data_IF_851007423464
#
_entry.id   IF_851007423464
#
_cell.length_a   1.000
_cell.length_b   1.000
_cell.length_c   1.000
_cell.angle_alpha   90.00
_cell.angle_beta   90.00
_cell.angle_gamma   90.00
#
_symmetry.space_group_name_H-M   'P 1'
#
loop_
_entity.id
_entity.type
_entity.pdbx_description
1 polymer ?
#
# COMPACT_ATOMS: atom_id res chain seq x y z
N UNK A 1 10.58 -34.40 8.00
CA UNK A 1 11.20 -32.84 7.93
C UNK A 1 10.42 -32.00 6.40
N UNK A 2 9.60 -30.94 7.11
CA UNK A 2 8.79 -30.90 6.17
C UNK A 2 9.33 -29.10 5.03
N UNK A 3 9.44 -29.52 4.08
CA UNK A 3 10.22 -28.01 4.22
C UNK A 3 9.11 -27.21 2.82
N UNK A 4 8.45 -26.53 3.65
CA UNK A 4 7.88 -25.52 3.53
C UNK A 4 8.26 -24.34 2.31
N UNK A 5 7.79 -24.65 1.14
CA UNK A 5 7.83 -23.74 -0.14
C UNK A 5 7.28 -22.77 0.39
N UNK A 6 8.74 -21.59 1.07
CA UNK A 6 7.64 -20.11 1.10
C UNK A 6 7.52 -19.65 -0.41
N UNK A 7 6.48 -20.03 -0.93
CA UNK A 7 5.76 -19.41 -2.16
C UNK A 7 6.21 -17.76 -1.97
N UNK A 8 6.79 -16.80 -2.94
CA UNK A 8 7.47 -15.84 -2.31
C UNK A 8 5.72 -14.65 -3.05
N UNK A 9 5.80 -14.00 -2.28
CA UNK A 9 4.49 -12.95 -2.43
C UNK A 9 4.50 -12.52 -4.22
N UNK A 10 3.44 -12.10 -4.13
CA UNK A 10 3.05 -11.81 -5.78
C UNK A 10 2.29 -10.26 -4.96
N UNK A 11 3.42 -9.05 -5.40
CA UNK A 11 3.76 -7.77 -4.72
C UNK A 11 2.96 -7.05 -6.01
N UNK A 12 2.11 -6.16 -6.13
CA UNK A 12 2.00 -4.76 -6.99
C UNK A 12 1.91 -3.68 -6.55
N UNK A 13 2.86 -2.90 -7.23
CA UNK A 13 2.65 -1.48 -7.02
C UNK A 13 2.76 -0.59 -7.83
N UNK A 14 1.31 0.45 -6.91
CA UNK A 14 0.76 1.24 -8.06
C UNK A 14 1.40 2.89 -8.20
N UNK A 15 1.45 3.48 -9.20
CA UNK A 15 1.95 3.97 -9.53
C UNK A 15 1.82 5.35 -8.99
N UNK A 16 2.82 6.32 -8.09
CA UNK A 16 2.19 7.39 -7.14
C UNK A 16 1.09 8.18 -7.60
N UNK A 17 1.00 8.44 -9.09
CA UNK A 17 0.16 8.87 -9.72
C UNK A 17 -1.37 8.62 -9.49
N UNK A 18 -1.98 7.38 -9.26
CA UNK A 18 -3.57 6.65 -9.11
C UNK A 18 -3.94 7.27 -8.28
N UNK A 19 -3.38 7.27 -6.69
CA UNK A 19 -4.55 7.69 -5.73
C UNK A 19 -5.20 8.92 -5.85
N UNK A 20 -4.15 10.31 -6.52
CA UNK A 20 -4.46 10.85 -6.91
C UNK A 20 -5.52 11.47 -8.05
N UNK A 21 -5.20 10.28 -9.12
CA UNK A 21 -6.00 10.53 -10.12
C UNK A 21 -7.38 10.20 -9.88
N UNK A 22 -7.61 9.04 -9.05
CA UNK A 22 -8.38 8.38 -8.14
C UNK A 22 -9.48 9.06 -7.60
N UNK A 23 -9.13 9.75 -6.43
CA UNK A 23 -9.56 11.22 -5.82
C UNK A 23 -10.57 12.15 -6.95
N UNK A 24 -9.35 12.90 -7.68
CA UNK A 24 -9.73 14.26 -8.30
C UNK A 24 -11.04 13.56 -9.66
N UNK A 25 -10.98 12.09 -10.72
CA UNK A 25 -11.30 11.63 -11.06
C UNK A 25 -12.06 10.59 -11.02
N UNK A 26 -12.39 9.70 -10.16
CA UNK A 26 -12.58 8.42 -9.86
C UNK A 26 -12.13 7.30 -10.47
N UNK A 27 -13.12 6.28 -10.93
CA UNK A 27 -12.84 5.17 -11.20
C UNK A 27 -12.59 5.00 -13.10
N UNK A 28 -13.48 5.67 -13.70
CA UNK A 28 -13.76 5.36 -15.17
C UNK A 28 -12.64 6.17 -15.65
N UNK A 29 -11.46 7.04 -15.14
CA UNK A 29 -10.34 7.43 -15.58
C UNK A 29 -9.01 5.89 -15.88
N UNK A 30 -9.58 5.51 -14.83
CA UNK A 30 -8.33 4.23 -14.13
C UNK A 30 -9.01 3.15 -14.99
N UNK A 31 -10.28 3.12 -15.39
CA UNK A 31 -10.26 1.69 -15.48
C UNK A 31 -9.26 0.94 -16.81
N UNK A 32 -8.19 1.41 -17.60
CA UNK A 32 -7.65 1.43 -18.33
C UNK A 32 -5.97 1.06 -18.07
N UNK A 33 -5.62 1.48 -16.78
CA UNK A 33 -4.06 1.40 -16.01
C UNK A 33 -3.95 -0.02 -15.82
N UNK A 34 -5.05 -1.10 -15.34
CA UNK A 34 -4.90 -2.35 -15.09
C UNK A 34 -5.05 -3.25 -16.33
N UNK A 35 -5.57 -2.70 -17.58
CA UNK A 35 -5.88 -3.35 -18.87
C UNK A 35 -5.04 -4.43 -18.88
N UNK A 36 -3.83 -4.33 -18.67
CA UNK A 36 -2.71 -5.53 -18.79
C UNK A 36 -2.40 -6.41 -17.67
N UNK A 37 -2.99 -6.24 -16.57
CA UNK A 37 -2.44 -6.95 -15.05
C UNK A 37 -4.25 -6.98 -14.62
N UNK A 38 -3.80 -8.06 -14.28
CA UNK A 38 -5.17 -8.99 -13.56
C UNK A 38 -4.30 -8.95 -11.53
N UNK A 39 -4.69 -7.34 -11.04
CA UNK A 39 -4.30 -7.22 -10.38
C UNK A 39 -4.85 -8.09 -9.07
N UNK A 40 -5.60 -8.90 -9.02
CA UNK A 40 -6.40 -9.79 -8.24
C UNK A 40 -5.71 -11.11 -8.25
N UNK A 41 -4.77 -11.39 -8.96
CA UNK A 41 -3.87 -12.19 -9.52
C UNK A 41 -2.43 -12.43 -8.27
N UNK A 42 -2.35 -11.36 -7.69
CA UNK A 42 -1.52 -10.67 -6.60
C UNK A 42 -2.03 -10.63 -5.16
N UNK A 43 -0.96 -11.14 -4.28
CA UNK A 43 -1.41 -11.13 -2.94
C UNK A 43 -1.64 -9.55 -2.34
N UNK A 44 -0.23 -9.40 -2.52
CA UNK A 44 -0.53 -7.44 -2.01
C UNK A 44 -0.50 -6.27 -3.11
N UNK A 45 -1.34 -5.51 -2.80
CA UNK A 45 -1.18 -4.38 -3.53
C UNK A 45 -1.11 -3.06 -2.83
N UNK A 46 0.26 -2.50 -3.15
CA UNK A 46 0.89 -1.39 -2.59
C UNK A 46 0.61 0.06 -3.06
N UNK A 47 -0.31 0.87 -2.44
CA UNK A 47 -0.44 2.54 -3.19
C UNK A 47 -0.05 3.39 -2.17
N UNK A 48 1.03 3.85 -2.82
CA UNK A 48 1.53 5.03 -2.65
C UNK A 48 0.72 6.32 -2.19
N UNK A 49 0.41 6.88 -1.09
CA UNK A 49 -0.48 7.96 -1.32
C UNK A 49 0.08 9.56 -0.87
N UNK A 50 0.47 10.33 -1.62
CA UNK A 50 0.85 11.55 -1.74
C UNK A 50 -0.47 12.50 -1.41
N UNK A 51 -0.18 13.47 -0.19
CA UNK A 51 -1.13 14.26 0.64
C UNK A 51 -0.58 15.53 0.71
N UNK A 52 -0.45 16.46 -0.38
CA UNK A 52 0.24 17.24 -0.46
C UNK A 52 1.47 17.41 -0.45
N UNK A 53 2.14 17.37 1.06
CA UNK A 53 3.42 17.20 1.27
C UNK A 53 3.78 16.51 1.80
N UNK A 54 2.95 15.29 2.19
CA UNK A 54 3.36 14.10 3.18
C UNK A 54 2.97 13.10 1.77
N UNK A 55 3.85 11.67 2.36
CA UNK A 55 3.68 10.42 1.76
C UNK A 55 3.50 9.22 2.61
N UNK A 56 2.36 8.81 2.63
CA UNK A 56 1.64 7.49 2.98
C UNK A 56 1.49 6.31 2.46
N UNK A 57 1.24 5.49 2.81
CA UNK A 57 0.99 3.86 2.19
C UNK A 57 -0.28 3.57 2.47
N UNK A 58 -0.95 3.08 1.54
CA UNK A 58 -2.06 1.97 1.69
C UNK A 58 -1.78 0.38 1.24
N UNK A 59 -2.10 -0.21 2.41
CA UNK A 59 -1.78 -1.72 1.87
C UNK A 59 -3.01 -2.66 1.74
N UNK A 60 -2.73 -3.37 0.68
CA UNK A 60 -4.26 -4.09 0.30
C UNK A 60 -4.11 -5.37 0.21
N UNK A 61 -4.43 -6.06 1.23
CA UNK A 61 -3.96 -7.55 1.28
C UNK A 61 -5.11 -8.65 0.85
N UNK A 62 -5.43 -9.14 -0.11
CA UNK A 62 -6.27 -9.72 -0.60
C UNK A 62 -6.32 -11.60 0.34
N UNK A 63 -5.52 -11.69 0.98
CA UNK A 63 -5.54 -13.06 1.88
C UNK A 63 -6.49 -12.87 3.26
N UNK A 64 -5.87 -11.32 3.89
CA UNK A 64 -6.16 -11.31 4.89
C UNK A 64 -7.50 -10.26 4.72
N UNK A 65 -7.86 -10.27 3.44
CA UNK A 65 -8.93 -9.47 2.86
C UNK A 65 -9.20 -7.77 4.33
N UNK A 66 -7.92 -7.02 3.82
CA UNK A 66 -7.46 -6.01 4.79
C UNK A 66 -6.97 -5.03 3.84
N UNK A 67 -7.27 -3.75 4.52
CA UNK A 67 -7.17 -2.40 3.24
C UNK A 67 -6.41 -1.86 4.65
N UNK A 68 -5.05 -1.47 5.01
CA UNK A 68 -4.77 -0.96 6.11
C UNK A 68 -3.58 0.11 5.18
N UNK A 69 -3.88 1.37 6.05
CA UNK A 69 -3.75 2.76 5.97
C UNK A 69 -2.57 2.74 7.15
N UNK A 70 -0.99 3.21 6.60
CA UNK A 70 0.40 3.44 7.24
C UNK A 70 0.49 4.80 7.40
N UNK A 71 0.45 5.50 8.27
CA UNK A 71 0.99 6.99 8.29
C UNK A 71 1.71 7.18 9.38
N UNK A 72 3.38 7.80 9.54
CA UNK A 72 4.16 7.95 9.86
C UNK A 72 4.18 9.19 11.12
N UNK A 73 3.08 10.19 10.78
CA UNK A 73 2.56 11.04 11.59
C UNK A 73 1.47 10.51 12.45
N UNK A 74 0.81 9.15 12.64
CA UNK A 74 -0.26 8.51 13.04
C UNK A 74 -1.43 8.89 13.11
N UNK A 75 -1.63 9.95 11.82
CA UNK A 75 -3.11 10.20 11.15
C UNK A 75 -4.20 9.21 11.09
N UNK A 76 -5.18 9.08 10.93
CA UNK A 76 -6.12 8.17 9.77
C UNK A 76 -6.90 9.00 8.78
N UNK A 77 -7.02 7.97 7.96
CA UNK A 77 -7.42 8.09 6.43
C UNK A 77 -9.02 7.50 6.30
N UNK A 78 -10.00 7.52 6.67
CA UNK A 78 -10.91 6.99 6.07
C UNK A 78 -11.53 7.12 4.82
N UNK A 79 -10.75 8.15 4.77
CA UNK A 79 -11.63 8.59 2.82
C UNK A 79 -10.49 7.94 1.70
N UNK A 80 -9.69 7.54 2.25
CA UNK A 80 -8.61 6.67 1.30
C UNK A 80 -8.74 5.80 1.58
N UNK A 81 -9.29 4.95 2.59
CA UNK A 81 -9.77 3.34 3.34
C UNK A 81 -11.11 3.10 1.84
N UNK A 82 -11.77 4.27 2.06
CA UNK A 82 -13.43 3.68 1.78
C UNK A 82 -13.29 4.04 0.00
N UNK A 83 -12.35 4.92 -0.25
CA UNK A 83 -12.28 4.84 -1.74
C UNK A 83 -11.35 3.89 -2.71
N UNK A 84 -10.57 3.21 -2.01
CA UNK A 84 -10.01 2.14 -2.27
C UNK A 84 -10.66 0.93 -2.71
N UNK A 85 -11.81 0.81 -1.51
CA UNK A 85 -12.27 -0.40 -1.35
C UNK A 85 -13.62 -0.08 -2.26
N UNK A 86 -14.33 0.73 -3.02
CA UNK A 86 -14.51 1.35 -3.60
C UNK A 86 -14.22 1.06 -5.25
N UNK A 87 -12.98 1.12 -5.22
CA UNK A 87 -12.14 1.03 -6.19
C UNK A 87 -12.31 -0.63 -6.65
N UNK A 88 -11.83 -1.06 -6.04
CA UNK A 88 -11.32 -2.47 -5.95
C UNK A 88 -12.88 -3.23 -5.80
N UNK A 89 -13.51 -2.92 -5.54
CA UNK A 89 -15.21 -3.36 -5.80
C UNK A 89 -15.84 -3.18 -7.36
N UNK A 90 -15.58 -1.81 -8.13
CA UNK A 90 -15.80 -1.48 -9.04
C UNK A 90 -14.58 -2.19 -10.61
N UNK A 91 -13.41 -2.38 -9.97
CA UNK A 91 -12.39 -2.85 -10.91
C UNK A 91 -12.84 -4.37 -10.85
N UNK A 92 -13.39 -5.10 -9.74
CA UNK A 92 -13.47 -6.41 -9.77
C UNK A 92 -14.88 -6.29 -10.49
N UNK A 93 -15.69 -6.06 -10.35
CA UNK A 93 -16.99 -5.82 -11.36
C UNK A 93 -16.84 -5.48 -13.13
N UNK A 94 -15.43 -5.03 -13.43
CA UNK A 94 -15.60 -4.72 -14.80
C UNK A 94 -14.75 -5.62 -15.33
N UNK A 95 -13.50 -6.35 -14.42
CA UNK A 95 -12.85 -7.05 -14.83
C UNK A 95 -12.79 -8.49 -14.81
N UNK A 96 -13.36 -9.57 -13.67
CA UNK A 96 -14.01 -10.51 -13.53
C UNK A 96 -15.69 -10.90 -13.95
N UNK A 97 -16.30 -10.02 -13.65
CA UNK A 97 -17.89 -9.71 -14.05
C UNK A 97 -18.43 -10.69 -12.61
N UNK A 98 -18.09 -10.49 -12.03
CA UNK A 98 -18.32 -11.29 -10.60
C UNK A 98 -18.75 -10.24 -9.59
N UNK A 99 -19.94 -9.81 -8.73
CA UNK A 99 -20.24 -9.78 -7.75
C UNK A 99 -19.45 -9.77 -6.81
N UNK A 100 -17.82 -10.04 -6.66
CA UNK A 100 -17.14 -10.39 -5.87
C UNK A 100 -17.06 -9.39 -4.58
N UNK A 101 -18.09 -9.13 -3.37
CA UNK A 101 -18.30 -8.52 -2.28
C UNK A 101 -16.54 -8.37 -1.60
N UNK A 102 -15.27 -8.16 -1.76
CA UNK A 102 -14.55 -7.87 -1.50
C UNK A 102 -14.90 -7.45 0.30
N UNK A 103 -15.33 -8.13 0.99
CA UNK A 103 -15.46 -7.34 2.34
C UNK A 103 -14.25 -7.33 2.94
N UNK A 104 -13.60 -6.30 2.31
CA UNK A 104 -12.46 -5.86 2.92
C UNK A 104 -12.81 -5.06 4.43
N UNK A 105 -11.77 -5.75 5.31
CA UNK A 105 -11.66 -4.73 6.52
C UNK A 105 -10.55 -3.62 6.57
N UNK A 106 -11.42 -2.45 7.41
CA UNK A 106 -10.69 -1.16 6.99
C UNK A 106 -9.65 -0.72 7.94
N UNK A 107 -8.47 -1.02 8.04
CA UNK A 107 -7.75 -0.20 9.31
C UNK A 107 -6.71 0.77 8.79
N UNK A 108 -6.87 1.55 10.04
CA UNK A 108 -5.59 2.66 9.98
C UNK A 108 -4.90 1.86 11.57
N UNK A 109 -3.89 1.70 10.49
CA UNK A 109 -2.50 1.56 11.66
C UNK A 109 -2.12 2.70 12.77
N UNK A 110 -2.33 1.39 13.53
CA UNK A 110 -1.92 2.29 15.04
C UNK A 110 0.06 1.54 15.66
N UNK A 111 -0.11 2.11 16.54
CA UNK A 111 1.16 1.63 17.76
C UNK A 111 2.13 1.12 16.30
N UNK A 112 2.68 1.89 15.01
CA UNK A 112 3.33 1.64 14.38
C UNK A 112 4.85 2.88 14.91
N UNK A 113 5.80 2.41 14.00
CA UNK A 113 6.98 3.44 14.28
C UNK A 113 6.52 4.72 13.60
N UNK A 114 6.78 5.88 14.17
CA UNK A 114 6.37 7.10 14.02
C UNK A 114 7.85 8.15 13.54
N UNK A 115 7.63 9.17 12.74
CA UNK A 115 8.61 10.23 12.49
C UNK A 115 8.90 11.27 13.56
N UNK A 116 9.86 11.85 13.67
CA UNK A 116 10.14 12.34 15.16
C UNK A 116 10.33 14.03 14.01
N UNK A 117 10.57 14.02 12.65
CA UNK A 117 10.92 15.26 11.82
C UNK A 117 9.65 15.34 10.95
N UNK A 118 9.79 16.25 9.99
CA UNK A 118 8.95 16.37 8.96
C UNK A 118 9.66 16.22 7.29
N UNK A 119 10.14 15.41 7.38
CA UNK A 119 11.26 14.80 5.90
C UNK A 119 11.08 13.27 5.86
N UNK A 120 10.97 12.60 6.99
CA UNK A 120 10.95 11.03 6.43
C UNK A 120 9.93 10.74 6.46
N UNK A 121 8.91 11.26 5.84
CA UNK A 121 7.72 10.28 5.99
C UNK A 121 7.70 9.32 4.74
N UNK A 122 8.25 9.93 3.50
CA UNK A 122 8.91 9.12 2.43
C UNK A 122 9.62 7.64 2.37
N UNK A 123 10.35 8.42 3.48
CA UNK A 123 11.66 7.27 3.77
C UNK A 123 10.41 6.22 4.95
N UNK A 124 9.69 6.14 5.90
CA UNK A 124 8.13 5.53 6.48
C UNK A 124 7.66 5.33 5.43
N UNK A 125 7.40 5.29 5.12
CA UNK A 125 6.40 4.82 3.61
C UNK A 125 7.22 3.62 2.97
N UNK A 126 8.53 3.97 2.49
CA UNK A 126 9.50 2.71 1.65
C UNK A 126 9.25 1.60 2.63
N UNK A 127 9.79 1.69 4.13
CA UNK A 127 9.69 0.71 5.43
C UNK A 127 8.58 -0.29 5.28
N UNK A 128 7.34 0.98 5.64
CA UNK A 128 5.99 0.01 5.45
C UNK A 128 5.68 -0.64 4.37
N UNK A 129 6.43 -0.42 2.96
CA UNK A 129 6.09 -0.92 1.88
C UNK A 129 7.44 -2.23 1.78
N UNK A 130 7.85 -1.90 2.18
CA UNK A 130 9.02 -3.40 2.70
C UNK A 130 9.02 -4.40 3.69
N UNK A 131 8.50 -3.92 4.86
CA UNK A 131 8.01 -5.05 5.65
C UNK A 131 6.57 -5.68 5.11
N UNK A 132 5.77 -5.10 4.07
CA UNK A 132 4.26 -4.81 4.22
C UNK A 132 4.97 -6.61 2.81
N UNK A 133 5.73 -6.17 2.35
CA UNK A 133 5.55 -7.40 0.52
C UNK A 133 6.70 -8.10 0.73
N UNK A 134 7.17 -8.21 2.48
CA UNK A 134 7.76 -10.14 2.97
C UNK A 134 6.98 -10.02 3.79
N UNK A 135 5.29 -10.19 4.48
CA UNK A 135 4.97 -10.27 5.78
C UNK A 135 5.38 -10.15 6.78
N UNK A 136 6.68 -9.32 6.84
CA UNK A 136 7.34 -9.15 8.00
C UNK A 136 6.52 -8.39 9.13
N UNK A 137 6.86 -8.30 10.42
CA UNK A 137 6.54 -7.58 11.42
C UNK A 137 7.24 -6.46 11.39
N UNK A 138 6.89 -5.20 11.63
CA UNK A 138 7.50 -3.74 12.03
C UNK A 138 8.13 -3.57 12.74
N UNK A 139 9.19 -4.00 13.11
CA UNK A 139 9.99 -3.55 14.21
C UNK A 139 11.43 -2.57 13.98
N UNK A 140 11.34 -1.80 13.24
CA UNK A 140 12.27 -0.17 12.86
C UNK A 140 11.46 0.53 13.56
N UNK A 141 12.68 1.92 13.71
CA UNK A 141 12.77 2.87 14.23
C UNK A 141 13.07 4.00 13.97
N UNK A 142 13.24 5.22 14.00
CA UNK A 142 13.47 6.76 13.30
C UNK A 142 15.08 6.26 13.26
N UNK A 143 15.56 6.30 15.12
CA UNK A 143 17.22 6.06 15.57
C UNK A 143 17.78 5.23 14.58
N UNK A 144 17.28 3.80 14.90
CA UNK A 144 18.02 3.08 14.23
C UNK A 144 18.15 3.08 12.53
N UNK A 145 17.79 4.35 11.62
CA UNK A 145 17.84 4.22 10.65
C UNK A 145 18.96 5.43 10.27
N UNK A 146 18.98 6.57 11.30
CA UNK A 146 19.81 7.76 11.03
C UNK A 146 21.59 7.44 11.66
N UNK A 147 21.83 5.65 11.82
CA UNK A 147 22.68 5.27 12.09
C UNK A 147 23.69 4.54 10.74
N UNK A 148 22.41 3.63 9.94
CA UNK A 148 22.41 3.25 8.45
C UNK A 148 22.47 4.29 7.45
N UNK A 149 23.38 3.97 6.90
CA UNK A 149 23.16 5.19 5.53
C UNK A 149 22.32 4.58 4.50
N UNK A 150 20.66 5.18 4.84
CA UNK A 150 20.14 4.58 4.00
C UNK A 150 19.51 5.33 2.46
N UNK A 151 20.73 6.08 1.64
CA UNK A 151 20.57 6.98 0.79
C UNK A 151 21.00 6.65 -0.38
N UNK A 152 21.21 4.89 -0.51
CA UNK A 152 21.69 4.83 -1.54
C UNK A 152 21.20 3.30 -2.79
N UNK A 153 20.23 2.42 -2.12
CA UNK A 153 19.74 1.13 -3.48
C UNK A 153 18.22 0.87 -3.12
N UNK A 154 17.29 1.33 -2.23
CA UNK A 154 16.03 1.33 -2.35
C UNK A 154 14.84 1.94 -3.26
N UNK A 155 15.39 3.57 -3.12
CA UNK A 155 14.62 4.38 -3.88
C UNK A 155 14.42 4.33 -5.50
N UNK A 156 15.27 3.99 -5.65
CA UNK A 156 15.73 3.71 -7.14
C UNK A 156 14.87 2.77 -7.73
N UNK A 157 14.32 1.40 -7.02
CA UNK A 157 12.98 0.78 -7.85
C UNK A 157 12.05 0.67 -7.09
N UNK A 158 11.40 2.17 -6.02
CA UNK A 158 10.11 1.94 -5.80
C UNK A 158 9.32 3.62 -6.43
N UNK A 159 10.01 4.58 -6.96
CA UNK A 159 9.68 5.88 -7.68
C UNK A 159 9.51 5.62 -9.12
#
# INVERSE_FOLDING_TARGET
MDRSSSSQLKVYVFSTFFYPKLVRTGYSSLKRWTRRVDIFSYDILLVPVHLDIHWTLAVINFKEKTIKYYDSLGHSNDQCLNLLRQYLHLECKDKKGEDFCINMQLINMKDIPQQMNSSDCGVFACKFAEYASRHAKINFSQVSELTENYNSVFIAHIF
#
